data_IF_755966683093
#
_entry.id   IF_755966683093
#
_cell.length_a   1.000
_cell.length_b   1.000
_cell.length_c   1.000
_cell.angle_alpha   90.00
_cell.angle_beta   90.00
_cell.angle_gamma   90.00
#
_symmetry.space_group_name_H-M   'P 1'
#
loop_
_entity.id
_entity.type
_entity.pdbx_description
1 polymer ?
2 water ?
#
# COMPACT_ATOMS: atom_id res chain seq x y z
N UNK A 1 -0.52 -3.01 8.48
CA UNK A 1 -1.13 -1.81 7.87
C UNK A 1 -1.08 -1.90 6.36
N UNK A 2 -1.47 -0.82 5.71
CA UNK A 2 -1.51 -0.74 4.25
C UNK A 2 -0.26 -1.20 3.51
N UNK A 3 0.90 -0.75 3.98
CA UNK A 3 2.13 -1.06 3.28
C UNK A 3 2.61 -2.51 3.33
N UNK A 4 2.01 -3.33 4.18
CA UNK A 4 2.36 -4.74 4.26
C UNK A 4 1.27 -5.61 3.60
N UNK A 5 0.27 -4.95 3.02
CA UNK A 5 -0.85 -5.62 2.35
C UNK A 5 -0.74 -5.23 0.87
N UNK A 6 -0.26 -6.15 0.02
CA UNK A 6 -0.10 -5.87 -1.42
C UNK A 6 -1.19 -5.05 -2.12
N UNK A 7 -2.48 -5.45 -2.01
CA UNK A 7 -3.54 -4.68 -2.67
C UNK A 7 -3.60 -3.22 -2.21
N UNK A 8 -3.35 -2.98 -0.93
CA UNK A 8 -3.39 -1.62 -0.41
C UNK A 8 -2.17 -0.81 -0.86
N UNK A 9 -0.99 -1.42 -0.78
CA UNK A 9 0.24 -0.74 -1.18
C UNK A 9 0.17 -0.33 -2.65
N UNK A 10 -0.43 -1.19 -3.47
CA UNK A 10 -0.57 -0.93 -4.90
C UNK A 10 -1.41 0.32 -5.17
N UNK A 11 -2.47 0.51 -4.38
CA UNK A 11 -3.37 1.65 -4.53
C UNK A 11 -2.93 2.91 -3.77
N UNK A 12 -1.90 2.78 -2.94
CA UNK A 12 -1.39 3.92 -2.16
C UNK A 12 0.13 3.92 -2.31
N UNK A 13 0.62 3.99 -3.56
CA UNK A 13 2.07 3.97 -3.81
C UNK A 13 2.91 5.10 -3.23
N UNK A 14 2.44 6.34 -3.34
CA UNK A 14 3.22 7.47 -2.83
C UNK A 14 3.20 7.53 -1.30
N UNK A 15 2.10 7.06 -0.73
CA UNK A 15 1.91 7.01 0.71
C UNK A 15 2.90 6.01 1.31
N UNK A 16 3.02 4.84 0.69
CA UNK A 16 3.94 3.81 1.18
C UNK A 16 5.39 4.04 0.78
N UNK A 17 5.65 4.65 -0.37
#
# INVERSE_FOLDING_TARGET
>A
GCCSLPPCALSNPDYCX
#
